data_IF_500266808851
#
_entry.id   IF_500266808851
#
_cell.length_a   1.000
_cell.length_b   1.000
_cell.length_c   1.000
_cell.angle_alpha   90.00
_cell.angle_beta   90.00
_cell.angle_gamma   90.00
#
_symmetry.space_group_name_H-M   'P 1'
#
loop_
_entity.id
_entity.type
_entity.pdbx_description
1 polymer ?
#
# COMPACT_ATOMS: atom_id res chain seq x y z
N UNK A 1 4.67 11.40 -23.94
CA UNK A 1 5.55 12.99 -23.40
C UNK A 1 6.10 13.52 -23.13
N UNK A 2 6.54 13.98 -24.13
CA UNK A 2 8.29 14.59 -24.32
C UNK A 2 8.64 15.66 -22.94
N UNK A 3 8.83 15.30 -21.63
CA UNK A 3 8.90 15.84 -20.79
C UNK A 3 10.66 16.33 -20.83
N UNK A 4 11.19 15.92 -21.44
CA UNK A 4 12.67 16.48 -22.14
C UNK A 4 12.86 17.40 -22.62
N UNK A 5 12.33 17.73 -23.71
CA UNK A 5 11.60 18.56 -24.88
C UNK A 5 11.78 20.14 -23.90
N UNK A 6 11.24 20.54 -22.94
CA UNK A 6 10.24 21.33 -21.88
C UNK A 6 11.18 22.15 -21.47
N UNK A 7 11.19 23.44 -21.46
CA UNK A 7 12.05 24.27 -21.22
C UNK A 7 11.74 24.30 -19.39
N UNK A 8 12.95 25.11 -18.63
CA UNK A 8 12.39 24.65 -17.09
C UNK A 8 11.22 25.22 -16.53
N UNK A 9 10.91 26.72 -17.98
CA UNK A 9 9.35 27.03 -17.15
C UNK A 9 8.21 26.16 -17.60
N UNK A 10 8.48 25.87 -18.32
CA UNK A 10 7.16 24.19 -18.93
C UNK A 10 7.41 23.29 -18.01
N UNK A 11 8.52 22.78 -17.30
CA UNK A 11 8.32 21.96 -16.04
C UNK A 11 7.99 22.36 -15.21
N UNK A 12 8.23 23.46 -14.46
CA UNK A 12 7.28 24.37 -13.71
C UNK A 12 6.36 24.56 -13.60
N UNK A 13 5.66 25.00 -14.76
CA UNK A 13 4.25 25.19 -15.55
C UNK A 13 3.80 24.14 -14.57
N UNK A 14 4.40 22.43 -15.55
CA UNK A 14 3.78 21.10 -15.50
C UNK A 14 3.62 20.33 -14.01
N UNK A 15 4.48 21.04 -13.07
CA UNK A 15 4.58 20.76 -11.81
C UNK A 15 3.44 21.11 -11.12
N UNK A 16 3.18 22.76 -11.06
CA UNK A 16 1.86 23.46 -10.52
C UNK A 16 0.45 22.51 -10.85
N UNK A 17 0.06 22.52 -12.52
CA UNK A 17 -0.87 22.01 -12.62
C UNK A 17 -0.57 20.26 -11.90
N UNK A 18 -0.01 19.45 -12.26
CA UNK A 18 0.15 18.16 -12.20
C UNK A 18 -0.31 18.27 -10.25
N UNK A 19 0.30 19.03 -9.52
CA UNK A 19 -0.01 19.50 -8.15
C UNK A 19 -1.28 19.93 -7.71
N UNK A 20 -1.66 20.68 -8.72
CA UNK A 20 -3.45 21.19 -8.45
C UNK A 20 -4.21 20.06 -8.78
N UNK A 21 -3.97 18.98 -9.85
CA UNK A 21 -4.84 18.13 -10.33
C UNK A 21 -5.10 17.28 -8.94
N UNK A 22 -3.54 16.79 -8.46
CA UNK A 22 -3.85 16.06 -6.97
C UNK A 22 -4.99 16.69 -5.74
N UNK A 23 -4.48 17.69 -5.91
CA UNK A 23 -5.10 18.56 -4.69
C UNK A 23 -6.53 18.66 -5.03
N UNK A 24 -6.94 18.76 -6.49
CA UNK A 24 -8.87 18.42 -6.57
C UNK A 24 -9.03 16.40 -6.56
N UNK A 25 -8.42 16.15 -7.03
CA UNK A 25 -8.52 14.23 -6.81
C UNK A 25 -8.52 14.23 -5.45
N UNK A 26 -7.54 14.60 -4.35
CA UNK A 26 -7.24 13.90 -3.07
C UNK A 26 -8.79 15.08 -2.28
N UNK A 27 -9.18 16.28 -2.45
CA UNK A 27 -10.52 16.46 -1.72
C UNK A 27 -11.42 15.89 -2.50
N UNK A 28 -11.57 15.81 -3.59
CA UNK A 28 -12.64 14.74 -3.98
C UNK A 28 -13.15 13.37 -3.40
N UNK A 29 -11.72 12.74 -3.38
CA UNK A 29 -11.76 11.43 -2.79
C UNK A 29 -12.24 11.51 -0.97
N UNK A 30 -11.32 12.71 -0.11
CA UNK A 30 -11.94 13.20 0.93
C UNK A 30 -13.15 13.32 1.31
N UNK A 31 -14.45 14.06 0.56
CA UNK A 31 -15.39 14.26 0.39
C UNK A 31 -16.51 12.84 0.03
N UNK A 32 -15.62 11.94 -0.60
CA UNK A 32 -16.74 10.92 -0.64
C UNK A 32 -15.84 9.53 0.06
N UNK A 33 -16.09 9.82 1.31
CA UNK A 33 -17.08 8.88 1.80
C UNK A 33 -17.47 8.89 3.41
N UNK A 34 -18.78 9.96 3.70
CA UNK A 34 -19.07 10.04 4.86
C UNK A 34 -20.09 8.61 4.72
N UNK A 35 -20.99 8.62 3.75
CA UNK A 35 -22.35 7.55 3.74
C UNK A 35 -21.92 6.37 2.89
N UNK A 36 -20.70 6.05 2.59
CA UNK A 36 -20.67 4.67 1.83
C UNK A 36 -19.45 4.04 3.27
N UNK A 37 -19.63 4.09 4.35
CA UNK A 37 -18.85 3.53 5.56
C UNK A 37 -19.49 2.81 6.63
N UNK A 38 -20.83 3.48 6.77
CA UNK A 38 -21.73 2.49 7.60
C UNK A 38 -22.19 0.87 7.32
N UNK A 39 -22.48 0.49 5.92
CA UNK A 39 -22.27 -0.71 5.46
C UNK A 39 -21.07 -1.65 4.76
N UNK A 40 -19.69 -1.23 5.37
CA UNK A 40 -18.27 -1.44 4.85
C UNK A 40 -17.49 -0.93 5.78
N UNK A 41 -17.47 -1.15 7.14
CA UNK A 41 -16.23 -1.37 7.77
C UNK A 41 -15.72 -0.19 8.65
N UNK A 42 -16.29 0.01 9.75
CA UNK A 42 -15.82 1.25 10.88
C UNK A 42 -14.00 1.51 10.56
N UNK A 43 -14.08 2.96 10.48
CA UNK A 43 -12.89 3.27 10.91
C UNK A 43 -11.73 3.04 11.71
N UNK A 44 -10.83 2.39 11.01
CA UNK A 44 -9.38 2.23 11.41
C UNK A 44 -9.04 3.42 12.25
N UNK A 45 -9.09 4.40 13.18
CA UNK A 45 -8.44 4.70 13.91
C UNK A 45 -7.03 4.10 14.20
N UNK A 46 -6.14 4.42 13.07
CA UNK A 46 -4.58 4.16 13.15
C UNK A 46 -4.64 4.30 15.14
N UNK A 47 -4.46 3.55 16.19
CA UNK A 47 -4.20 3.22 17.04
C UNK A 47 -2.54 2.67 16.66
N UNK A 48 -1.46 3.05 17.49
CA UNK A 48 -0.33 2.66 17.18
C UNK A 48 -0.44 1.18 17.87
N UNK A 49 -0.37 -0.31 16.59
CA UNK A 49 -0.52 -1.60 17.01
C UNK A 49 0.25 -1.91 18.27
N UNK A 50 -0.64 -1.75 19.40
CA UNK A 50 -0.34 -2.45 20.69
C UNK A 50 0.61 -4.17 20.18
N UNK A 51 1.35 -4.44 20.60
CA UNK A 51 2.55 -5.24 20.05
C UNK A 51 1.80 -6.84 20.20
N UNK A 52 1.07 -7.10 19.02
CA UNK A 52 -0.05 -8.92 19.55
C UNK A 52 1.45 -9.15 19.55
N UNK A 53 0.86 -10.78 20.53
CA UNK A 53 1.80 -11.30 20.39
C UNK A 53 2.62 -12.20 19.50
N UNK A 54 3.78 -12.23 19.34
CA UNK A 54 4.65 -12.57 18.47
C UNK A 54 4.28 -14.02 18.08
N UNK A 55 3.38 -14.22 16.58
CA UNK A 55 2.60 -15.33 16.74
C UNK A 55 3.90 -15.83 15.74
N UNK A 56 4.62 -17.17 16.01
CA UNK A 56 5.70 -17.49 15.45
C UNK A 56 5.76 -17.29 14.02
N UNK A 57 6.67 -17.07 13.26
CA UNK A 57 7.01 -16.25 12.02
C UNK A 57 7.32 -18.31 11.17
N UNK A 58 6.26 -18.90 10.72
CA UNK A 58 6.74 -20.12 9.82
C UNK A 58 7.42 -20.17 8.47
N UNK A 59 7.44 -19.69 7.86
CA UNK A 59 8.19 -19.14 6.39
C UNK A 59 9.33 -17.51 6.65
N UNK A 60 10.13 -17.91 6.15
CA UNK A 60 10.92 -16.89 5.99
C UNK A 60 11.94 -16.69 4.76
N UNK A 61 11.94 -15.98 3.61
CA UNK A 61 12.84 -15.56 2.95
C UNK A 61 13.19 -14.30 3.01
N UNK A 62 14.69 -14.18 3.78
CA UNK A 62 15.42 -12.79 3.26
C UNK A 62 14.52 -12.16 4.76
N UNK A 63 14.53 -10.66 4.54
CA UNK A 63 13.24 -10.11 4.99
C UNK A 63 11.61 -10.10 4.71
N UNK A 64 11.88 -10.80 3.76
CA UNK A 64 9.84 -11.19 4.17
C UNK A 64 10.12 -12.31 4.84
N UNK A 65 8.65 -12.36 5.77
CA UNK A 65 8.36 -13.23 6.62
C UNK A 65 6.68 -13.61 6.30
N UNK A 66 5.97 -14.68 6.90
CA UNK A 66 4.52 -15.06 6.87
C UNK A 66 4.49 -16.25 7.84
N UNK A 67 3.44 -15.65 8.80
CA UNK A 67 3.23 -16.60 9.89
C UNK A 67 2.31 -18.17 9.42
N UNK A 68 2.62 -17.93 7.86
CA UNK A 68 1.58 -19.33 7.54
C UNK A 68 -0.11 -19.33 7.69
N UNK A 69 -0.62 -18.14 8.29
CA UNK A 69 -1.81 -18.03 8.57
C UNK A 69 -2.43 -16.52 7.83
N UNK A 70 -3.77 -16.59 7.48
CA UNK A 70 -4.43 -15.53 6.71
C UNK A 70 -3.51 -15.72 5.36
N UNK A 71 -3.94 -14.52 4.24
CA UNK A 71 -3.64 -14.51 2.95
C UNK A 71 -2.25 -14.67 2.89
N UNK A 72 -1.75 -15.68 2.06
CA UNK A 72 -0.77 -15.82 1.54
C UNK A 72 -0.18 -14.63 0.63
N UNK A 73 1.02 -13.99 1.06
CA UNK A 73 1.93 -13.33 0.75
C UNK A 73 2.30 -13.72 -1.33
N UNK A 74 2.72 -12.57 -1.82
CA UNK A 74 2.81 -12.40 -3.21
C UNK A 74 4.46 -13.43 -3.46
N UNK A 75 5.49 -13.32 -2.66
CA UNK A 75 6.56 -14.11 -2.57
C UNK A 75 6.21 -15.73 -2.08
N UNK A 76 5.38 -15.80 -1.03
CA UNK A 76 5.18 -17.14 -0.92
C UNK A 76 4.34 -18.21 -1.94
N UNK A 77 3.37 -17.11 -2.14
CA UNK A 77 2.64 -18.10 -3.45
C UNK A 77 3.79 -18.36 -4.70
N UNK A 78 4.94 -17.51 -4.99
CA UNK A 78 5.47 -17.74 -5.71
C UNK A 78 6.67 -18.72 -5.59
N UNK A 79 6.43 -19.02 -4.60
CA UNK A 79 7.45 -20.62 -4.23
C UNK A 79 7.03 -21.37 -4.17
N UNK A 80 5.45 -21.85 -3.97
CA UNK A 80 4.10 -22.82 -4.23
C UNK A 80 4.85 -24.04 -3.26
N UNK A 81 5.39 -25.02 -4.16
CA UNK A 81 5.58 -25.95 -3.48
C UNK A 81 6.87 -26.36 -2.57
N UNK A 82 8.35 -24.95 -3.56
CA UNK A 82 9.31 -24.73 -2.59
C UNK A 82 8.76 -24.33 -1.88
N UNK A 83 8.09 -23.67 -1.28
CA UNK A 83 7.74 -23.00 0.29
C UNK A 83 7.96 -23.46 1.22
N UNK A 84 7.82 -24.73 1.63
CA UNK A 84 8.41 -25.96 2.74
C UNK A 84 10.13 -25.28 2.43
N UNK A 85 10.41 -25.36 2.25
CA UNK A 85 12.06 -24.94 1.66
C UNK A 85 12.99 -23.55 3.08
N UNK A 86 11.43 -22.79 3.01
CA UNK A 86 12.15 -21.40 3.55
C UNK A 86 11.41 -21.77 5.07
N UNK A 87 11.08 -22.75 5.42
CA UNK A 87 10.64 -22.86 6.84
C UNK A 87 11.07 -22.30 7.75
N UNK A 88 10.68 -21.49 9.05
CA UNK A 88 11.84 -20.81 10.14
C UNK A 88 11.73 -21.57 10.97
#
# INVERSE_FOLDING_TARGET
MQIESLSIEGLAALRDKVTQTLADKVAARQKEPLAEVEKVGAPVTSKPPTARPKRPVKYRDGENTWSGVGTMPAWAKLKGDTLEQYRA
#
